data_IF_301982352011
#
_entry.id   IF_301982352011
#
_cell.length_a   1.000
_cell.length_b   1.000
_cell.length_c   1.000
_cell.angle_alpha   90.00
_cell.angle_beta   90.00
_cell.angle_gamma   90.00
#
_symmetry.space_group_name_H-M   'P 1'
#
loop_
_entity.id
_entity.type
_entity.pdbx_description
1 polymer ?
#
# COMPACT_ATOMS: atom_id res chain seq x y z
N UNK A 1 -8.64 -17.70 -6.75
CA UNK A 1 -8.88 -17.21 -5.33
C UNK A 1 -8.52 -16.03 -4.24
N UNK A 2 -7.64 -15.65 -4.65
CA UNK A 2 -7.31 -13.69 -4.16
C UNK A 2 -7.75 -12.55 -4.87
N UNK A 3 -8.16 -13.19 -6.17
CA UNK A 3 -8.02 -11.92 -7.62
C UNK A 3 -9.57 -12.04 -7.59
N UNK A 4 -10.60 -12.75 -6.88
CA UNK A 4 -12.06 -12.49 -7.27
C UNK A 4 -12.33 -11.89 -6.12
N UNK A 5 -11.73 -12.19 -4.87
CA UNK A 5 -12.63 -10.70 -3.64
C UNK A 5 -11.71 -9.58 -4.31
N UNK A 6 -10.36 -9.27 -4.28
CA UNK A 6 -9.99 -7.83 -4.78
C UNK A 6 -11.05 -7.34 -5.73
N UNK A 7 -11.90 -7.59 -6.75
CA UNK A 7 -12.62 -7.05 -7.49
C UNK A 7 -14.34 -6.63 -6.96
N UNK A 8 -14.14 -7.36 -5.87
CA UNK A 8 -16.03 -7.16 -5.80
C UNK A 8 -15.85 -6.00 -4.59
N UNK A 9 -14.99 -5.94 -3.63
CA UNK A 9 -14.74 -4.67 -2.87
C UNK A 9 -13.93 -3.59 -2.71
N UNK A 10 -14.17 -3.23 -4.02
CA UNK A 10 -12.57 -2.43 -4.10
C UNK A 10 -11.48 -1.89 -3.27
N UNK A 11 -11.29 -2.92 -2.12
CA UNK A 11 -10.57 -2.74 -1.06
C UNK A 11 -9.31 -3.94 -2.09
N UNK A 12 -7.74 -3.16 -1.99
CA UNK A 12 -6.60 -3.98 -2.21
C UNK A 12 -6.50 -4.79 -1.13
N UNK A 13 -7.12 -6.14 -0.92
CA UNK A 13 -6.90 -7.06 -0.17
C UNK A 13 -5.02 -7.23 -0.43
N UNK A 14 -4.87 -7.23 1.05
CA UNK A 14 -3.70 -7.02 1.28
C UNK A 14 -2.04 -5.92 1.46
N UNK A 15 -2.80 -4.92 2.01
CA UNK A 15 -1.52 -3.71 1.78
C UNK A 15 -0.84 -4.03 2.90
N UNK A 16 -0.13 -4.95 3.13
CA UNK A 16 0.78 -5.42 3.85
C UNK A 16 1.88 -4.34 4.58
N UNK A 17 2.14 -2.91 3.87
CA UNK A 17 2.87 -2.06 4.06
C UNK A 17 2.11 -1.21 5.18
N UNK A 18 0.67 -0.66 4.65
CA UNK A 18 -0.03 -0.11 5.54
C UNK A 18 -0.37 -0.55 6.89
N UNK A 19 -0.82 -1.90 7.13
CA UNK A 19 -0.88 -2.94 8.43
C UNK A 19 0.21 -2.39 8.50
N UNK A 20 2.00 -2.45 8.42
CA UNK A 20 2.67 -2.03 9.17
C UNK A 20 2.95 -0.71 9.81
N UNK A 21 2.68 -0.05 8.64
CA UNK A 21 2.77 1.54 8.92
C UNK A 21 1.82 1.47 10.08
N UNK A 22 0.60 0.99 10.39
CA UNK A 22 -0.48 1.73 11.28
C UNK A 22 -0.07 0.79 12.63
N UNK A 23 0.81 -0.17 12.60
CA UNK A 23 1.23 -0.89 13.63
C UNK A 23 2.20 -0.58 13.98
N UNK A 24 3.58 0.00 13.15
CA UNK A 24 4.61 1.12 13.59
C UNK A 24 6.07 -0.10 13.24
N UNK A 25 5.55 -1.02 12.66
CA UNK A 25 6.42 -2.05 12.11
C UNK A 25 7.27 -1.15 10.94
N UNK A 26 6.64 -0.69 10.59
CA UNK A 26 7.44 0.32 9.30
C UNK A 26 7.27 1.78 9.35
N UNK A 27 8.13 2.57 9.57
CA UNK A 27 8.47 3.55 8.92
C UNK A 27 8.53 4.90 7.85
N UNK A 28 7.37 5.85 7.98
CA UNK A 28 7.31 6.60 6.96
C UNK A 28 8.52 6.34 5.56
N UNK A 29 9.50 6.46 6.24
CA UNK A 29 10.62 6.97 4.99
C UNK A 29 10.68 4.98 4.36
N UNK A 30 10.51 3.84 4.40
CA UNK A 30 10.36 2.58 4.56
C UNK A 30 9.24 2.78 3.20
N UNK A 31 8.17 2.91 3.24
CA UNK A 31 6.88 3.16 2.36
C UNK A 31 7.31 3.90 1.50
N UNK A 32 8.04 5.04 1.83
CA UNK A 32 8.21 6.53 0.82
C UNK A 32 8.79 5.80 -0.48
N UNK A 33 10.48 4.60 -0.17
CA UNK A 33 10.74 4.01 -0.70
C UNK A 33 10.23 3.32 -1.38
N UNK A 34 9.42 2.08 -1.02
CA UNK A 34 8.43 1.19 -1.72
C UNK A 34 7.41 2.16 -2.79
N UNK A 35 6.75 2.98 -2.06
CA UNK A 35 6.21 3.59 -3.08
C UNK A 35 6.57 4.32 -4.42
N UNK A 36 8.44 4.94 -4.05
CA UNK A 36 8.81 5.32 -5.33
C UNK A 36 9.40 4.44 -6.10
N UNK A 37 9.38 3.38 -5.21
CA UNK A 37 9.90 1.80 -6.24
C UNK A 37 8.70 1.41 -7.35
N UNK A 38 7.31 1.63 -6.84
CA UNK A 38 6.50 0.97 -7.38
C UNK A 38 5.79 2.10 -7.77
N UNK A 39 5.87 3.11 -7.80
CA UNK A 39 5.27 4.36 -8.58
C UNK A 39 4.61 4.53 -9.81
N UNK A 40 5.13 3.44 -10.56
CA UNK A 40 4.22 3.37 -11.94
C UNK A 40 3.40 2.12 -12.29
N UNK A 41 3.03 1.56 -10.95
CA UNK A 41 1.88 1.32 -10.49
C UNK A 41 0.71 1.88 -9.86
N UNK A 42 -0.70 1.40 -9.78
CA UNK A 42 -1.55 2.31 -9.10
C UNK A 42 -0.94 1.99 -7.57
N UNK A 43 -0.24 0.65 -6.88
CA UNK A 43 -0.23 0.51 -5.16
C UNK A 43 0.90 1.36 -4.89
N UNK A 44 1.80 1.47 -5.94
CA UNK A 44 3.23 2.85 -5.27
C UNK A 44 2.43 3.80 -5.44
N UNK A 45 1.33 4.36 -6.03
CA UNK A 45 0.53 5.53 -6.13
C UNK A 45 -0.25 5.89 -5.01
N UNK A 46 -0.89 4.85 -4.71
CA UNK A 46 -1.66 4.79 -3.22
C UNK A 46 -0.76 4.38 -1.94
N UNK A 47 0.71 3.64 -1.88
CA UNK A 47 1.27 4.03 -0.92
C UNK A 47 2.16 5.64 -0.48
N UNK A 48 2.12 6.73 -1.64
CA UNK A 48 2.32 7.94 -1.94
C UNK A 48 1.31 9.15 -1.12
N UNK A 49 -0.06 7.92 -1.55
CA UNK A 49 -0.75 9.11 -1.02
C UNK A 49 -1.32 8.88 0.77
N UNK A 50 -1.26 7.28 1.01
CA UNK A 50 -1.46 6.98 2.06
C UNK A 50 0.09 7.72 3.47
N UNK A 51 1.13 8.03 2.77
CA UNK A 51 2.10 8.98 3.35
C UNK A 51 2.08 10.50 3.03
N UNK A 52 0.85 11.04 2.47
CA UNK A 52 0.45 12.59 2.24
C UNK A 52 -0.52 12.74 3.35
N UNK A 53 -1.86 12.05 3.61
CA UNK A 53 -2.72 11.95 4.90
C UNK A 53 -2.33 12.12 5.98
#
# INVERSE_FOLDING_TARGET
FVETIEKRQGYKVACLEEIAYRRGWLTREHIQAAGKALSKNDYGRYLLELLEE
#
